data_IF_445489020632
#
_entry.id   IF_445489020632
#
_cell.length_a   1.000
_cell.length_b   1.000
_cell.length_c   1.000
_cell.angle_alpha   90.00
_cell.angle_beta   90.00
_cell.angle_gamma   90.00
#
_symmetry.space_group_name_H-M   'P 1'
#
loop_
_entity.id
_entity.type
_entity.pdbx_description
1 polymer ?
#
# COMPACT_ATOMS: atom_id res chain seq x y z
N UNK A 1 13.38 18.23 -11.26
CA UNK A 1 12.72 16.79 -10.62
C UNK A 1 11.36 17.22 -10.73
N UNK A 2 10.15 16.22 -10.57
CA UNK A 2 8.93 16.22 -10.66
C UNK A 2 8.73 16.15 -9.16
N UNK A 3 7.77 16.33 -8.19
CA UNK A 3 7.79 16.06 -6.75
C UNK A 3 6.41 16.14 -6.40
N UNK A 4 6.07 15.07 -5.51
CA UNK A 4 4.74 14.59 -5.19
C UNK A 4 5.00 14.05 -3.52
N UNK A 5 4.36 14.94 -2.96
CA UNK A 5 3.96 15.10 -1.38
C UNK A 5 2.70 14.59 -1.05
N UNK A 6 3.07 13.61 -0.26
CA UNK A 6 1.25 13.08 0.09
C UNK A 6 1.44 12.56 1.75
N UNK A 7 0.40 11.70 1.73
CA UNK A 7 0.03 10.85 3.67
C UNK A 7 0.21 9.33 2.98
N UNK A 8 0.57 8.37 3.90
CA UNK A 8 0.18 7.03 3.81
C UNK A 8 -1.27 6.96 4.44
N UNK A 9 -1.83 6.88 3.29
CA UNK A 9 -3.81 6.66 3.56
C UNK A 9 -4.01 8.17 3.65
N UNK A 10 -5.81 8.02 3.48
CA UNK A 10 -6.46 9.47 3.65
C UNK A 10 -7.62 9.30 3.89
N UNK A 11 -8.00 8.36 4.73
CA UNK A 11 -9.38 8.07 5.46
C UNK A 11 -8.92 8.17 6.20
N UNK A 12 -8.92 8.96 7.25
CA UNK A 12 -8.35 9.51 8.46
C UNK A 12 -9.52 10.15 9.18
N UNK A 13 -10.64 9.82 10.41
CA UNK A 13 -11.88 10.10 10.91
C UNK A 13 -11.03 11.81 11.67
N UNK A 14 -9.89 11.89 12.20
CA UNK A 14 -8.88 12.45 13.25
C UNK A 14 -8.42 13.70 12.26
N UNK A 15 -8.65 13.93 11.07
CA UNK A 15 -8.90 14.87 10.18
C UNK A 15 -10.16 15.82 9.77
N UNK A 16 -10.96 15.44 10.03
CA UNK A 16 -12.23 16.12 9.78
C UNK A 16 -12.02 17.52 11.36
N UNK A 17 -12.85 18.54 10.50
CA UNK A 17 -12.63 19.72 11.05
C UNK A 17 -11.05 20.06 11.45
N UNK A 18 -10.10 19.81 10.59
CA UNK A 18 -8.62 20.47 10.21
C UNK A 18 -8.22 19.74 8.96
N UNK A 19 -8.48 19.43 8.55
CA UNK A 19 -7.95 18.85 6.15
C UNK A 19 -9.23 18.80 5.59
N UNK A 20 -9.79 17.80 6.50
CA UNK A 20 -11.60 17.68 5.85
C UNK A 20 -12.50 18.84 6.51
N UNK A 21 -13.26 18.83 6.04
CA UNK A 21 -14.32 19.82 6.52
C UNK A 21 -15.45 19.40 7.64
N UNK A 22 -16.14 19.61 8.52
CA UNK A 22 -16.04 18.42 9.87
C UNK A 22 -17.27 17.63 9.45
N UNK A 23 -18.31 17.98 8.49
CA UNK A 23 -19.14 17.27 7.97
C UNK A 23 -18.50 16.26 6.66
N UNK A 24 -17.62 16.06 6.10
CA UNK A 24 -17.34 15.46 4.93
C UNK A 24 -17.59 13.94 4.87
N UNK A 25 -18.53 13.34 4.27
CA UNK A 25 -18.87 12.10 3.72
C UNK A 25 -17.37 11.31 3.67
N UNK A 26 -17.25 10.05 4.66
CA UNK A 26 -16.10 9.16 4.05
C UNK A 26 -15.90 8.48 2.39
N UNK A 27 -17.21 8.79 1.51
CA UNK A 27 -16.81 8.69 0.25
C UNK A 27 -16.51 9.86 -0.35
N UNK A 28 -16.83 10.86 0.25
CA UNK A 28 -15.80 12.56 -0.63
C UNK A 28 -14.04 12.56 -0.17
N UNK A 29 -14.10 11.96 0.61
CA UNK A 29 -12.79 12.00 1.47
C UNK A 29 -11.69 12.13 0.23
N UNK A 30 -11.42 10.89 -0.72
CA UNK A 30 -10.18 10.76 -1.78
C UNK A 30 -10.12 11.66 -2.78
N UNK A 31 -11.54 12.61 -3.12
CA UNK A 31 -11.72 13.39 -4.08
C UNK A 31 -11.81 14.89 -3.38
N UNK A 32 -11.91 15.18 -2.08
CA UNK A 32 -11.44 16.45 -1.98
C UNK A 32 -9.88 15.95 -1.09
N UNK A 33 -9.60 15.29 -0.51
CA UNK A 33 -7.67 14.76 -0.64
C UNK A 33 -7.10 15.38 -1.68
N UNK A 34 -8.02 15.10 -2.86
CA UNK A 34 -6.73 15.11 -4.28
C UNK A 34 -6.97 16.59 -4.54
N UNK A 35 -7.78 17.73 -3.99
CA UNK A 35 -7.66 19.15 -4.30
C UNK A 35 -6.59 19.68 -4.01
N UNK A 36 -5.93 18.98 -2.57
CA UNK A 36 -4.65 19.33 -1.34
C UNK A 36 -3.70 18.93 -2.10
N UNK A 37 -3.56 17.56 -2.27
CA UNK A 37 -2.39 16.56 -2.13
C UNK A 37 -2.41 16.04 -3.50
N UNK A 38 -1.50 15.85 -3.63
CA UNK A 38 -0.63 15.35 -5.15
C UNK A 38 -1.06 13.78 -5.23
N UNK A 39 -0.77 13.41 -4.54
CA UNK A 39 -0.45 11.39 -3.82
C UNK A 39 -0.89 11.19 -2.65
N UNK A 40 -1.40 9.49 -2.95
CA UNK A 40 -1.11 8.90 -1.65
C UNK A 40 -0.78 7.74 -1.74
N UNK A 41 -0.28 7.43 -0.49
CA UNK A 41 0.16 5.90 -0.18
C UNK A 41 -1.04 5.01 0.16
N UNK A 42 -1.44 3.94 -0.53
CA UNK A 42 -2.64 2.82 -0.08
C UNK A 42 -2.14 2.17 0.82
N UNK A 43 -2.58 2.18 2.01
CA UNK A 43 -2.57 0.64 2.53
C UNK A 43 -3.06 -0.50 2.82
N UNK A 44 -4.57 -0.13 2.63
CA UNK A 44 -4.91 -1.28 3.06
C UNK A 44 -5.12 -2.30 2.31
N UNK A 45 -4.46 -2.57 1.18
CA UNK A 45 -4.12 -3.61 -0.39
C UNK A 45 -3.00 -4.24 0.76
N UNK A 46 -2.58 -4.14 1.73
CA UNK A 46 -1.60 -4.57 2.03
C UNK A 46 -2.21 -5.89 2.86
N UNK A 47 -3.66 -5.81 3.63
CA UNK A 47 -4.24 -6.52 3.89
C UNK A 47 -5.16 -7.50 3.19
N UNK A 48 -5.63 -6.58 2.18
CA UNK A 48 -6.54 -7.30 1.35
C UNK A 48 -6.37 -6.36 0.16
N UNK A 49 -6.07 -7.32 -0.92
CA UNK A 49 -6.26 -6.76 -2.12
C UNK A 49 -7.70 -6.45 -2.81
N UNK A 50 -7.49 -5.00 -2.82
CA UNK A 50 -9.36 -5.01 -3.81
C UNK A 50 -9.22 -5.51 -5.50
N UNK A 51 -10.96 -5.77 -5.66
CA UNK A 51 -10.88 -5.96 -7.30
C UNK A 51 -10.46 -4.34 -8.22
N UNK A 52 -10.66 -5.05 -9.17
CA UNK A 52 -10.00 -3.60 -10.50
C UNK A 52 -11.37 -2.57 -10.42
N UNK A 53 -12.67 -3.39 -10.27
CA UNK A 53 -13.44 -1.81 -10.23
C UNK A 53 -13.43 -0.99 -8.92
N UNK A 54 -12.82 -1.66 -8.27
CA UNK A 54 -12.81 -0.48 -6.83
C UNK A 54 -11.69 0.39 -7.49
N UNK A 55 -10.45 0.01 -7.75
CA UNK A 55 -9.32 0.22 -7.90
C UNK A 55 -9.45 1.50 -9.15
N UNK A 56 -9.92 1.45 -10.08
CA UNK A 56 -10.75 2.08 -11.30
C UNK A 56 -11.51 3.08 -10.70
N UNK A 57 -12.33 2.85 -9.88
CA UNK A 57 -13.00 3.86 -8.85
C UNK A 57 -12.06 4.65 -8.27
N UNK A 58 -11.38 4.51 -7.63
CA UNK A 58 -10.21 5.51 -6.97
C UNK A 58 -9.94 6.28 -8.55
N UNK A 59 -9.13 5.90 -9.35
CA UNK A 59 -8.91 6.90 -10.31
C UNK A 59 -9.60 7.78 -11.19
N UNK A 60 -10.66 7.27 -11.22
CA UNK A 60 -12.15 7.98 -11.47
C UNK A 60 -12.88 9.49 -11.05
N UNK A 61 -12.19 9.05 -8.89
CA UNK A 61 -12.22 10.24 -8.46
C UNK A 61 -11.74 11.28 -8.22
N UNK A 62 -10.28 11.20 -8.75
CA UNK A 62 -9.17 11.99 -8.68
C UNK A 62 -8.73 12.29 -10.09
N UNK A 63 -8.16 13.63 -10.47
CA UNK A 63 -7.76 14.38 -11.59
C UNK A 63 -6.35 13.88 -11.94
N UNK A 64 -6.59 13.72 -13.03
CA UNK A 64 -5.13 12.95 -14.40
C UNK A 64 -3.63 13.18 -13.46
N UNK A 65 -3.56 14.12 -12.73
CA UNK A 65 -2.22 14.75 -12.42
C UNK A 65 -2.00 13.88 -11.31
N UNK A 66 -3.01 13.29 -10.78
CA UNK A 66 -2.45 12.29 -9.47
C UNK A 66 -1.99 11.26 -9.39
N UNK A 67 -1.29 10.78 -8.63
CA UNK A 67 -0.45 9.83 -8.20
C UNK A 67 -0.88 8.98 -7.05
N UNK A 68 -1.05 7.55 -7.40
CA UNK A 68 -1.05 6.91 -6.55
C UNK A 68 0.28 5.79 -6.20
N UNK A 69 0.57 5.82 -5.01
CA UNK A 69 1.41 4.93 -4.49
C UNK A 69 0.57 3.76 -3.82
N UNK A 70 1.08 2.29 -4.28
CA UNK A 70 0.33 0.79 -3.71
C UNK A 70 0.97 0.08 -2.93
N UNK A 71 0.47 0.09 -1.48
CA UNK A 71 1.37 -0.77 -0.53
C UNK A 71 0.74 -2.13 -1.27
N UNK A 72 2.06 -3.21 -1.58
CA UNK A 72 2.02 -4.77 -1.96
C UNK A 72 1.50 -5.31 -1.02
N UNK A 73 0.70 -6.11 -1.25
CA UNK A 73 -0.18 -7.24 -0.34
C UNK A 73 0.80 -8.31 0.45
N UNK A 74 0.59 -8.47 2.08
CA UNK A 74 1.71 -8.60 3.14
C UNK A 74 2.14 -10.00 2.45
N UNK A 75 1.27 -10.86 1.55
CA UNK A 75 1.08 -12.28 1.24
C UNK A 75 2.67 -12.05 0.42
N UNK A 76 3.17 -11.08 -0.36
CA UNK A 76 4.30 -10.97 -1.09
C UNK A 76 5.65 -10.63 0.12
N UNK A 77 5.28 -9.70 0.53
CA UNK A 77 6.47 -9.44 1.51
C UNK A 77 6.47 -10.40 3.07
N UNK A 78 5.26 -10.98 3.68
CA UNK A 78 5.43 -10.93 5.13
C UNK A 78 5.66 -12.50 4.88
N UNK A 79 4.56 -12.61 4.28
CA UNK A 79 4.29 -14.67 4.32
C UNK A 79 5.32 -15.64 3.50
N UNK A 80 5.62 -15.29 1.98
CA UNK A 80 6.31 -15.44 1.17
C UNK A 80 7.82 -14.97 1.74
N UNK A 81 7.77 -13.82 1.75
CA UNK A 81 9.16 -13.03 2.28
C UNK A 81 10.27 -12.86 1.05
N UNK A 82 9.39 -12.43 -0.39
CA UNK A 82 9.81 -12.31 -1.38
C UNK A 82 10.13 -13.39 -2.34
N UNK A 83 9.88 -14.79 -1.52
CA UNK A 83 10.04 -15.57 -2.64
C UNK A 83 9.21 -16.55 -2.97
N UNK A 84 9.73 -16.87 -4.63
CA UNK A 84 8.23 -17.60 -5.05
C UNK A 84 6.64 -16.73 -5.14
N UNK A 85 7.03 -15.50 -5.94
CA UNK A 85 6.20 -14.34 -5.40
C UNK A 85 5.34 -14.32 -7.06
N UNK A 86 6.44 -14.72 -8.00
CA UNK A 86 5.73 -14.07 -9.52
C UNK A 86 4.29 -14.43 -9.84
N UNK A 87 3.69 -14.93 -9.16
CA UNK A 87 2.87 -14.83 -9.78
C UNK A 87 1.26 -13.96 -9.18
N UNK A 88 2.14 -14.01 -7.52
CA UNK A 88 1.47 -12.45 -6.26
C UNK A 88 1.67 -11.40 -7.03
N UNK A 89 2.98 -11.20 -7.37
CA UNK A 89 3.73 -9.78 -8.07
C UNK A 89 2.66 -9.45 -9.48
N UNK A 90 2.47 -10.04 -10.53
CA UNK A 90 2.07 -10.45 -11.88
C UNK A 90 0.21 -10.34 -11.48
N UNK A 91 -0.51 -11.17 -10.50
CA UNK A 91 -1.51 -10.32 -10.28
C UNK A 91 -2.01 -8.95 -9.26
N UNK A 92 -0.69 -9.13 -8.65
CA UNK A 92 -1.08 -7.22 -7.83
C UNK A 92 -1.03 -6.17 -8.86
N UNK A 93 0.00 -6.32 -10.05
CA UNK A 93 0.40 -5.37 -10.94
C UNK A 93 -0.94 -5.56 -12.01
N UNK A 94 -1.43 -6.82 -12.68
CA UNK A 94 -3.06 -6.75 -13.58
C UNK A 94 -3.93 -5.89 -12.53
N UNK A 95 -4.10 -6.00 -11.24
CA UNK A 95 -5.02 -5.22 -10.56
C UNK A 95 -4.64 -3.76 -10.68
N UNK A 96 -3.52 -3.32 -10.26
CA UNK A 96 -3.43 -1.58 -9.54
C UNK A 96 -2.61 -1.18 -11.22
N UNK A 97 -2.73 -1.83 -12.52
CA UNK A 97 -2.63 -1.13 -13.68
C UNK A 97 -3.83 -0.76 -14.50
N UNK A 98 -5.21 -0.51 -13.93
CA UNK A 98 -6.15 0.35 -14.21
C UNK A 98 -6.10 1.28 -13.71
N UNK A 99 -5.18 1.74 -13.35
CA UNK A 99 -5.01 3.27 -12.72
C UNK A 99 -4.08 4.00 -14.01
N UNK A 100 -3.94 3.35 -15.10
CA UNK A 100 -2.95 3.91 -15.95
C UNK A 100 -1.58 4.59 -16.04
N UNK A 101 -1.83 5.80 -15.91
CA UNK A 101 -0.88 6.95 -15.77
C UNK A 101 -0.51 7.47 -14.58
N UNK A 102 -1.80 7.59 -13.42
CA UNK A 102 -1.97 7.43 -12.12
C UNK A 102 -1.62 6.55 -11.27
N UNK A 103 -0.97 5.60 -11.78
CA UNK A 103 0.11 4.49 -10.72
C UNK A 103 0.75 4.97 -11.10
N UNK A 104 1.65 5.11 -9.39
CA UNK A 104 3.47 5.74 -8.85
C UNK A 104 3.72 4.38 -8.63
N UNK A 105 4.81 4.29 -7.60
CA UNK A 105 5.41 3.11 -7.59
C UNK A 105 5.02 2.23 -5.98
N UNK A 106 5.25 1.27 -6.58
CA UNK A 106 4.52 -0.11 -5.92
C UNK A 106 5.69 -0.14 -4.54
N UNK A 107 4.90 0.09 -3.54
CA UNK A 107 5.81 -0.27 -2.06
C UNK A 107 5.67 -1.92 -1.85
N UNK A 108 7.05 -2.14 -1.26
CA UNK A 108 7.30 -3.55 -0.91
C UNK A 108 8.09 -3.48 0.39
N UNK A 109 7.33 -3.48 1.69
CA UNK A 109 7.92 -3.39 3.04
C UNK A 109 8.09 -4.95 3.40
N UNK A 110 9.25 -5.29 3.98
CA UNK A 110 9.96 -6.10 4.13
C UNK A 110 9.41 -6.25 5.98
N UNK A 111 9.33 -7.72 6.24
CA UNK A 111 9.06 -7.57 7.81
C UNK A 111 10.50 -7.22 8.74
N UNK A 112 10.44 -6.72 9.80
CA UNK A 112 11.83 -6.51 10.81
C UNK A 112 12.97 -7.88 10.68
N UNK A 113 12.69 -8.96 10.50
CA UNK A 113 13.10 -9.98 11.57
C UNK A 113 13.78 -10.92 9.99
N UNK A 114 13.55 -10.49 8.75
CA UNK A 114 13.71 -10.48 7.44
C UNK A 114 15.24 -10.31 7.24
N UNK A 115 16.19 -11.43 7.44
CA UNK A 115 17.81 -10.70 6.91
C UNK A 115 18.18 -11.12 5.82
N UNK A 116 18.77 -10.28 4.95
CA UNK A 116 19.52 -10.37 3.85
C UNK A 116 19.68 -11.46 3.25
N UNK A 117 19.25 -11.64 1.83
CA UNK A 117 19.29 -13.17 1.20
C UNK A 117 18.96 -12.05 -0.49
N UNK A 118 20.62 -12.12 -0.87
CA UNK A 118 20.60 -11.78 -2.38
C UNK A 118 19.76 -12.68 -3.44
N UNK A 119 20.06 -14.06 -2.90
CA UNK A 119 19.17 -14.64 -4.19
C UNK A 119 17.97 -14.35 -4.16
N UNK A 120 17.10 -14.51 -2.95
CA UNK A 120 16.27 -14.37 -3.13
C UNK A 120 15.71 -12.70 -3.56
N UNK A 121 16.82 -11.88 -3.19
CA UNK A 121 16.28 -10.20 -3.67
C UNK A 121 16.32 -10.40 -5.29
N UNK A 122 17.44 -10.61 -5.70
CA UNK A 122 17.48 -11.18 -7.20
C UNK A 122 16.20 -11.94 -8.30
N UNK A 123 16.25 -13.13 -7.38
CA UNK A 123 14.96 -13.61 -7.73
C UNK A 123 13.41 -12.55 -7.86
N UNK A 124 12.94 -11.88 -6.78
CA UNK A 124 12.63 -10.95 -6.78
C UNK A 124 12.06 -9.81 -7.69
N UNK A 125 12.96 -9.44 -7.96
CA UNK A 125 13.53 -8.15 -8.79
C UNK A 125 13.27 -8.57 -10.61
N UNK A 126 13.72 -10.32 -10.75
CA UNK A 126 13.51 -10.57 -12.01
C UNK A 126 11.92 -10.84 -12.24
N UNK A 127 11.07 -10.77 -11.17
CA UNK A 127 9.67 -10.84 -11.18
C UNK A 127 8.84 -9.12 -11.26
N UNK A 128 9.60 -8.44 -11.16
CA UNK A 128 9.05 -6.95 -10.97
C UNK A 128 8.51 -6.97 -13.25
N UNK A 129 7.59 -5.91 -13.16
CA UNK A 129 7.34 -5.77 -14.61
C UNK A 129 8.02 -4.38 -14.58
N UNK A 130 8.83 -4.50 -16.40
CA UNK A 130 9.29 -3.58 -16.79
C UNK A 130 8.55 -1.66 -17.08
N UNK A 131 9.17 -1.16 -16.83
CA UNK A 131 8.41 0.24 -16.87
C UNK A 131 7.59 0.59 -15.78
N UNK A 132 7.30 -0.12 -14.55
CA UNK A 132 6.64 0.04 -13.23
C UNK A 132 7.83 0.56 -12.55
N UNK A 133 7.26 1.96 -11.63
CA UNK A 133 8.12 1.42 -10.37
C UNK A 133 7.78 0.98 -9.21
N UNK A 134 9.16 0.09 -8.43
CA UNK A 134 8.79 -0.41 -7.61
C UNK A 134 9.89 0.16 -6.38
N UNK A 135 9.25 0.13 -5.07
CA UNK A 135 9.81 0.94 -3.83
C UNK A 135 10.48 -0.46 -3.15
N UNK A 136 11.39 -0.73 -2.44
CA UNK A 136 11.50 -2.13 -1.15
C UNK A 136 12.08 -1.06 0.23
N UNK A 137 11.14 -1.18 0.88
CA UNK A 137 11.41 -0.82 2.54
C UNK A 137 12.12 -1.78 3.01
N UNK A 138 13.36 -1.67 3.32
CA UNK A 138 13.59 -2.98 4.45
C UNK A 138 13.66 -2.62 5.39
N UNK A 139 13.69 -3.20 6.71
CA UNK A 139 13.42 -3.30 8.06
C UNK A 139 14.72 -4.01 9.09
N UNK A 140 15.53 -4.25 8.23
CA UNK A 140 16.32 -5.13 9.19
C UNK A 140 17.71 -4.67 8.28
N UNK A 141 18.80 -4.11 9.39
CA UNK A 141 19.85 -3.62 9.49
C UNK A 141 21.08 -4.50 8.26
N UNK A 142 21.18 -5.79 8.31
CA UNK A 142 21.70 -6.23 7.34
C UNK A 142 21.39 -6.32 5.99
N UNK A 143 20.23 -5.82 5.35
CA UNK A 143 19.48 -5.38 3.54
C UNK A 143 20.28 -3.73 3.53
N UNK A 144 20.99 -2.76 4.13
CA UNK A 144 21.87 -1.61 4.08
C UNK A 144 23.20 -2.28 3.62
N UNK A 145 23.19 -2.16 2.30
CA UNK A 145 24.78 -3.12 1.85
C UNK A 145 24.84 -2.92 0.89
N UNK A 146 26.19 -2.57 0.11
CA UNK A 146 26.11 -2.09 -1.47
C UNK A 146 26.25 -3.10 -2.11
N UNK A 147 26.04 -4.53 -1.79
CA UNK A 147 25.72 -5.40 -3.04
C UNK A 147 24.23 -5.00 -2.90
N UNK A 148 23.50 -4.94 -1.67
CA UNK A 148 22.19 -4.51 -2.04
C UNK A 148 22.11 -3.14 -3.07
N UNK A 149 22.06 -2.30 -2.47
CA UNK A 149 22.39 -1.07 -3.19
C UNK A 149 22.77 -1.26 -4.57
N UNK A 150 23.74 -2.24 -5.09
CA UNK A 150 23.90 -2.01 -6.61
C UNK A 150 22.72 -3.09 -7.00
N UNK A 151 22.40 -4.28 -6.52
CA UNK A 151 20.90 -5.19 -7.26
C UNK A 151 19.92 -4.19 -7.67
N UNK A 152 19.80 -2.85 -6.33
CA UNK A 152 18.27 -2.19 -6.66
C UNK A 152 18.80 -1.45 -7.50
N UNK A 153 20.14 -0.60 -8.07
CA UNK A 153 19.76 0.19 -9.10
C UNK A 153 20.01 -0.06 -10.26
N UNK A 154 20.77 -1.64 -10.45
CA UNK A 154 20.65 -2.48 -11.73
C UNK A 154 19.29 -2.54 -12.05
N UNK A 155 18.29 -2.92 -11.52
CA UNK A 155 17.25 -3.20 -11.84
C UNK A 155 16.64 -1.53 -11.52
N UNK A 156 16.56 -0.73 -11.58
CA UNK A 156 15.67 0.82 -11.11
C UNK A 156 14.67 0.60 -10.21
N UNK A 157 15.29 0.10 -8.67
CA UNK A 157 14.41 0.01 -8.05
C UNK A 157 14.70 0.88 -6.62
N UNK A 158 13.71 1.56 -6.11
CA UNK A 158 14.12 2.95 -4.87
C UNK A 158 14.35 1.98 -3.67
N UNK A 159 15.24 2.16 -3.38
CA UNK A 159 15.38 1.84 -1.54
C UNK A 159 14.44 3.03 -0.87
N UNK A 160 13.68 2.16 -0.21
CA UNK A 160 12.74 3.62 0.59
C UNK A 160 13.71 3.81 1.90
N UNK A 161 13.61 5.96 1.68
CA UNK A 161 14.34 6.36 2.30
C UNK A 161 13.51 6.75 3.66
N UNK A 162 13.88 7.77 4.59
CA UNK A 162 13.02 8.37 5.77
C UNK A 162 13.18 8.45 7.02
N UNK A 163 12.74 8.55 8.09
CA UNK A 163 12.93 9.11 9.38
C UNK A 163 11.80 8.09 10.19
N UNK A 164 12.59 7.38 11.28
CA UNK A 164 11.82 7.51 12.48
C UNK A 164 11.71 7.78 13.57
N UNK A 165 11.33 7.65 14.45
CA UNK A 165 11.31 8.50 16.00
C UNK A 165 12.93 8.04 16.69
N UNK A 166 12.97 6.51 16.57
CA UNK A 166 14.73 6.28 16.51
C UNK A 166 15.60 6.51 15.52
N UNK A 167 16.23 7.48 15.48
CA UNK A 167 17.27 8.18 14.54
C UNK A 167 17.93 6.81 14.09
N UNK A 168 18.63 6.50 14.71
CA UNK A 168 19.57 5.06 14.72
C UNK A 168 18.84 3.89 14.07
N UNK A 169 17.51 4.12 13.93
CA UNK A 169 16.74 3.27 13.14
C UNK A 169 16.20 3.72 11.83
N UNK A 170 16.39 5.02 11.40
CA UNK A 170 16.03 5.61 10.05
C UNK A 170 16.96 5.00 8.98
N UNK A 171 16.08 3.91 8.20
CA UNK A 171 16.86 3.80 7.04
C UNK A 171 17.52 4.82 5.93
N UNK A 172 18.90 4.53 5.54
CA UNK A 172 19.56 5.38 5.04
C UNK A 172 18.61 5.64 3.58
N UNK A 173 19.61 6.92 3.36
CA UNK A 173 18.67 7.85 2.07
C UNK A 173 20.09 7.72 1.04
N UNK A 174 20.01 6.46 0.10
CA UNK A 174 20.68 5.99 -1.03
C UNK A 174 19.86 6.27 -2.30
N UNK A 175 19.82 6.97 -3.23
CA UNK A 175 19.35 6.85 -4.64
C UNK A 175 20.13 5.74 -5.58
N UNK A 176 18.96 5.02 -5.51
CA UNK A 176 19.30 3.41 -5.94
C UNK A 176 18.17 3.17 -7.24
N UNK A 177 17.65 4.61 -7.53
CA UNK A 177 16.52 4.47 -8.85
C UNK A 177 16.97 6.08 -9.13
N UNK A 178 15.80 6.61 -10.03
CA UNK A 178 15.72 7.86 -10.85
C UNK A 178 14.67 8.12 -10.36
N UNK A 179 14.01 7.55 -9.10
CA UNK A 179 12.79 8.21 -8.94
C UNK A 179 13.29 7.97 -7.01
N UNK A 180 13.06 8.86 -5.94
CA UNK A 180 13.06 8.64 -4.86
C UNK A 180 11.67 8.23 -3.87
N UNK A 181 11.68 7.68 -2.99
CA UNK A 181 10.25 6.87 -1.99
C UNK A 181 11.18 7.19 -0.71
N UNK A 182 10.06 8.06 -0.48
CA UNK A 182 10.40 8.27 1.07
C UNK A 182 8.94 8.22 2.03
N UNK A 183 9.80 7.74 3.21
CA UNK A 183 8.25 7.00 4.43
C UNK A 183 8.58 7.99 5.66
N UNK A 184 7.99 9.86 5.90
CA UNK A 184 7.99 10.39 6.82
C UNK A 184 7.46 10.19 7.90
N UNK A 185 8.20 9.86 9.40
CA UNK A 185 7.10 9.24 10.36
C UNK A 185 7.36 9.64 11.55
N UNK A 186 7.57 10.36 11.91
CA UNK A 186 8.19 11.26 13.10
C UNK A 186 6.88 12.33 13.43
N UNK A 187 6.93 12.40 14.76
CA UNK A 187 5.52 12.49 15.22
C UNK A 187 6.38 14.32 15.61
N UNK A 188 7.17 15.01 15.92
CA UNK A 188 7.33 16.14 16.17
C UNK A 188 8.52 17.12 15.11
N UNK A 189 7.79 16.35 13.52
CA UNK A 189 7.89 17.61 12.90
C UNK A 189 7.81 19.32 13.09
N UNK A 190 9.21 19.95 13.00
CA UNK A 190 8.70 21.15 12.93
C UNK A 190 9.11 21.97 11.76
N UNK A 191 8.72 23.30 11.33
CA UNK A 191 9.21 24.09 10.21
C UNK A 191 10.82 23.56 9.63
N UNK A 192 11.72 23.58 11.15
CA UNK A 192 13.22 23.41 10.41
C UNK A 192 13.55 22.36 9.92
N UNK A 193 12.70 21.18 10.46
CA UNK A 193 12.96 19.80 10.07
C UNK A 193 12.25 19.34 8.89
N UNK A 194 11.07 19.64 8.54
CA UNK A 194 10.49 20.15 7.04
C UNK A 194 11.26 20.74 6.12
N UNK A 195 11.96 22.23 6.91
CA UNK A 195 12.59 22.49 5.36
C UNK A 195 14.39 21.67 4.60
N UNK A 196 14.54 20.85 6.19
CA UNK A 196 15.73 19.72 6.10
C UNK A 196 15.60 18.75 5.33
N UNK A 197 14.24 18.30 5.55
CA UNK A 197 13.54 17.33 4.70
C UNK A 197 13.62 17.71 3.31
N UNK A 198 13.03 19.31 2.61
CA UNK A 198 13.20 19.79 1.50
C UNK A 198 14.46 19.81 0.96
N UNK A 199 15.44 20.48 1.74
CA UNK A 199 17.07 20.16 1.00
C UNK A 199 17.45 18.88 0.84
N UNK A 200 17.30 18.04 1.49
CA UNK A 200 17.65 16.62 1.36
C UNK A 200 17.02 15.95 0.24
N UNK A 201 16.03 16.02 -0.26
CA UNK A 201 14.88 15.60 -1.46
C UNK A 201 15.48 16.65 -2.65
N UNK A 202 15.92 17.89 -2.54
CA UNK A 202 16.52 18.78 -3.55
C UNK A 202 18.07 17.83 -4.35
N UNK A 203 18.43 17.90 -3.28
CA UNK A 203 19.71 17.47 -3.16
C UNK A 203 20.04 16.00 -4.19
N UNK A 204 19.03 15.36 -4.13
CA UNK A 204 19.28 13.94 -4.57
C UNK A 204 19.19 13.86 -5.98
N UNK A 205 19.90 13.36 -7.00
CA UNK A 205 19.51 12.76 -8.83
C UNK A 205 18.50 12.47 -9.36
N UNK A 206 17.36 12.49 -8.30
CA UNK A 206 15.87 11.83 -8.97
C UNK A 206 15.20 12.46 -10.07
N UNK A 207 14.63 12.14 -10.61
CA UNK A 207 13.68 12.52 -12.03
C UNK A 207 12.46 13.11 -11.38
N UNK A 208 12.32 11.87 -10.13
CA UNK A 208 10.80 12.14 -9.46
C UNK A 208 11.15 11.59 -8.09
N UNK A 209 10.68 12.55 -6.90
CA UNK A 209 10.63 11.82 -5.66
C UNK A 209 8.89 11.98 -4.71
N UNK A 210 8.73 10.99 -4.47
CA UNK A 210 7.37 10.40 -3.38
C UNK A 210 7.47 10.48 -2.29
N UNK A 211 7.11 11.39 -1.69
CA UNK A 211 7.37 11.69 -0.34
C UNK A 211 6.07 11.60 0.71
N UNK A 212 5.74 10.28 1.71
CA UNK A 212 4.59 10.03 2.33
C UNK A 212 5.10 10.30 3.66
N UNK A 213 4.17 11.19 4.58
CA UNK A 213 4.17 11.88 6.15
C UNK A 213 2.85 10.92 6.75
N UNK A 214 3.53 10.25 7.54
CA UNK A 214 2.47 9.36 8.69
C UNK A 214 2.76 10.22 9.80
N UNK A 215 1.58 10.65 10.19
CA UNK A 215 1.02 11.08 11.53
C UNK A 215 -0.62 11.48 11.62
N UNK A 216 -0.93 10.41 12.63
CA UNK A 216 -2.74 10.52 12.91
C UNK A 216 -3.40 11.86 12.80
N UNK A 217 -2.60 12.88 13.18
CA UNK A 217 -3.51 14.18 13.23
C UNK A 217 -3.45 15.00 11.99
N UNK A 218 -1.56 15.05 12.52
CA UNK A 218 -0.97 16.80 11.17
C UNK A 218 -0.73 15.97 9.54
N UNK A 219 -0.95 14.80 9.30
CA UNK A 219 -0.40 13.87 8.60
C UNK A 219 -0.20 14.88 6.71
N UNK A 220 -1.30 15.37 6.28
CA UNK A 220 -2.03 15.80 5.11
C UNK A 220 -1.08 17.28 5.79
N UNK A 221 -0.97 18.16 6.77
CA UNK A 221 -0.62 19.44 7.00
C UNK A 221 1.43 19.20 6.80
N UNK A 222 1.56 18.31 6.84
CA UNK A 222 3.14 18.54 6.98
C UNK A 222 3.10 18.18 5.30
N UNK A 223 2.92 17.33 4.85
CA UNK A 223 2.77 17.06 3.30
C UNK A 223 2.69 18.20 2.80
N UNK A 224 1.68 19.16 3.13
CA UNK A 224 1.54 20.48 2.24
C UNK A 224 2.92 21.70 3.12
N UNK A 225 3.31 21.42 4.09
CA UNK A 225 4.56 22.16 4.59
C UNK A 225 5.72 21.48 3.92
N UNK A 226 5.73 20.46 3.29
CA UNK A 226 7.13 19.80 3.25
C UNK A 226 6.77 20.13 1.34
N UNK A 227 5.81 20.33 0.49
CA UNK A 227 5.89 21.11 -0.69
C UNK A 227 5.47 22.57 -0.85
N UNK A 228 5.16 23.15 0.15
CA UNK A 228 5.61 24.44 0.10
C UNK A 228 7.23 24.82 0.45
N UNK A 229 7.59 24.12 1.22
CA UNK A 229 9.16 24.33 1.38
C UNK A 229 10.06 23.90 0.23
N UNK A 230 9.50 22.90 -0.62
CA UNK A 230 10.36 22.33 -1.94
C UNK A 230 10.16 23.41 -2.80
N UNK A 231 8.75 24.19 -2.74
CA UNK A 231 8.24 25.51 -3.89
C UNK A 231 8.90 26.51 -3.32
N UNK A 232 9.67 26.70 -2.23
CA UNK A 232 10.26 28.04 -2.22
C UNK A 232 9.21 28.88 -1.17
N UNK A 233 7.93 28.29 -0.92
CA UNK A 233 6.98 29.20 -0.60
C UNK A 233 6.83 29.19 1.13
N UNK A 234 6.26 30.21 1.41
CA UNK A 234 6.03 30.38 3.17
C UNK A 234 5.14 28.94 3.37
N UNK A 235 6.12 28.35 4.69
CA UNK A 235 5.00 27.37 5.28
C UNK A 235 4.07 27.84 6.26
N UNK A 236 3.16 26.49 6.81
CA UNK A 236 2.30 26.89 7.53
C UNK A 236 2.66 26.83 8.72
N UNK A 237 1.82 27.54 9.57
CA UNK A 237 3.03 27.65 11.30
C UNK A 237 2.11 26.61 11.78
N UNK A 238 3.29 25.49 11.81
CA UNK A 238 3.00 24.10 12.15
C UNK A 238 3.09 23.93 14.01
N UNK A 239 3.34 25.14 14.58
CA UNK A 239 4.09 25.50 15.94
C UNK A 239 2.71 26.05 16.51
N UNK A 240 1.51 26.54 15.68
CA UNK A 240 0.59 26.93 16.13
C UNK A 240 -0.86 26.15 15.92
N UNK A 241 -0.22 25.46 14.85
CA UNK A 241 -1.33 23.97 15.12
C UNK A 241 -1.30 22.61 15.86
N UNK A 242 -0.04 22.51 16.14
CA UNK A 242 0.63 21.82 17.14
C UNK A 242 0.01 22.08 18.58
N UNK A 243 -0.18 23.45 18.99
CA UNK A 243 -0.48 23.88 20.53
C UNK A 243 -2.27 23.49 20.25
N UNK A 244 -3.25 23.74 18.79
CA UNK A 244 -4.27 23.39 19.07
C UNK A 244 -4.31 21.86 19.17
N UNK A 245 -3.96 20.75 19.29
CA UNK A 245 -3.75 19.37 19.26
C UNK A 245 -3.80 19.47 20.88
N UNK A 246 -2.53 19.87 21.55
CA UNK A 246 -2.30 19.63 22.59
C UNK A 246 -3.43 20.25 23.70
N UNK A 247 -4.15 21.16 23.27
CA UNK A 247 -5.22 21.74 23.68
C UNK A 247 -6.82 20.52 23.91
N UNK A 248 -7.00 20.31 25.14
CA UNK A 248 -8.35 19.09 25.45
C UNK A 248 -9.05 19.52 24.63
N UNK A 249 -9.59 18.85 23.62
CA UNK A 249 -11.01 19.06 22.99
C UNK A 249 -12.02 19.85 24.01
N UNK A 250 -12.80 20.62 23.52
CA UNK A 250 -13.76 21.09 24.74
C UNK A 250 -14.81 19.86 24.13
N UNK A 251 -15.12 19.31 25.41
CA UNK A 251 -15.95 18.99 25.69
C UNK A 251 -17.21 19.29 25.28
N UNK A 252 -18.13 18.52 23.98
CA UNK A 252 -18.82 18.30 23.01
C UNK A 252 -20.19 18.47 24.28
N UNK A 253 -21.25 19.49 24.47
CA UNK A 253 -22.32 19.59 25.41
C UNK A 253 -23.13 18.00 24.88
N UNK A 254 -23.08 16.73 25.24
CA UNK A 254 -24.08 15.74 24.77
C UNK A 254 -25.57 16.03 25.30
N UNK A 255 -26.17 16.67 24.95
CA UNK A 255 -27.40 16.68 24.84
C UNK A 255 -28.07 15.26 25.32
N UNK A 256 -28.55 14.99 25.99
CA UNK A 256 -29.35 14.02 26.42
C UNK A 256 -30.22 13.43 25.59
N UNK A 257 -29.42 12.74 24.52
CA UNK A 257 -30.33 11.81 23.82
C UNK A 257 -30.92 10.78 24.30
N UNK A 258 -32.08 10.11 24.42
CA UNK A 258 -32.72 9.34 25.60
C UNK A 258 -31.99 7.76 24.55
N UNK A 259 -31.64 6.92 25.35
CA UNK A 259 -31.19 5.73 25.13
C UNK A 259 -32.86 4.80 23.98
N UNK A 260 -32.82 4.74 23.25
CA UNK A 260 -33.85 4.24 22.30
C UNK A 260 -32.90 2.88 21.75
N UNK A 261 -33.19 1.97 22.21
CA UNK A 261 -32.35 0.36 21.59
C UNK A 261 -33.23 0.23 20.25
N UNK A 262 -32.33 -0.02 19.38
CA UNK A 262 -33.11 -0.42 17.65
C UNK A 262 -33.05 -1.48 18.34
N UNK A 263 -34.91 -1.78 17.85
CA UNK A 263 -35.14 -3.14 17.79
C UNK A 263 -34.61 -4.20 16.87
N UNK A 264 -34.11 -5.73 17.19
CA UNK A 264 -33.81 -6.36 16.09
C UNK A 264 -34.70 -6.37 15.02
N UNK A 265 -34.93 -6.92 13.69
CA UNK A 265 -35.84 -7.13 13.20
C UNK A 265 -35.50 -8.62 13.11
N UNK A 266 -36.87 -9.19 13.94
CA UNK A 266 -37.29 -10.56 13.96
C UNK A 266 -37.26 -11.32 12.70
N UNK A 267 -36.77 -12.01 12.22
CA UNK A 267 -36.25 -12.94 10.73
C UNK A 267 -37.31 -14.15 11.10
N UNK A 268 -38.66 -13.98 10.33
CA UNK A 268 -39.82 -15.17 10.27
C UNK A 268 -38.78 -16.23 9.56
N UNK A 269 -39.06 -17.11 10.40
CA UNK A 269 -38.70 -18.74 9.49
C UNK A 269 -39.60 -19.12 8.51
N UNK A 270 -39.46 -19.79 7.55
CA UNK A 270 -40.49 -19.95 6.52
C UNK A 270 -40.78 -21.75 7.16
N UNK A 271 -41.86 -21.62 6.54
CA UNK A 271 -42.37 -22.97 7.11
C UNK A 271 -41.76 -24.31 6.03
N UNK A 272 -42.09 -25.18 7.01
CA UNK A 272 -41.27 -26.43 7.20
C UNK A 272 -41.94 -27.16 5.76
N UNK A 273 -41.38 -27.64 4.55
CA UNK A 273 -42.14 -28.30 3.47
C UNK A 273 -41.76 -29.62 4.17
N UNK A 274 -43.13 -30.50 3.86
CA UNK A 274 -42.95 -31.53 4.27
C UNK A 274 -42.56 -32.77 3.02
N UNK A 275 -41.31 -33.15 3.73
CA UNK A 275 -40.93 -34.33 2.64
C UNK A 275 -41.96 -35.28 1.77
N UNK A 276 -41.26 -35.20 0.39
CA UNK A 276 -42.22 -36.12 -0.64
C UNK A 276 -40.76 -37.16 -0.71
N UNK A 277 -41.68 -38.14 -0.43
CA UNK A 277 -40.85 -39.33 -0.96
C UNK A 277 -40.09 -39.18 -2.51
N UNK A 278 -38.96 -39.45 -2.68
CA UNK A 278 -38.26 -39.78 -4.00
C UNK A 278 -38.71 -41.65 -4.29
N UNK A 279 -38.82 -41.80 -5.74
CA UNK A 279 -38.44 -42.92 -6.07
C UNK A 279 -36.86 -43.78 -6.55
N UNK A 280 -37.21 -44.75 -5.86
CA UNK A 280 -35.79 -45.68 -6.24
C UNK A 280 -35.50 -45.59 -7.67
N UNK A 281 -34.20 -45.44 -7.63
CA UNK A 281 -33.05 -45.92 -8.89
C UNK A 281 -32.72 -47.10 -8.93
N UNK A 282 -32.61 -47.51 -10.17
CA UNK A 282 -32.38 -48.88 -11.01
C UNK A 282 -30.59 -49.45 -10.32
N UNK A 283 -30.50 -50.23 -9.69
CA UNK A 283 -29.26 -50.90 -9.72
C UNK A 283 -28.49 -51.54 -11.10
N UNK A 284 -27.43 -50.63 -11.17
CA UNK A 284 -26.67 -51.34 -13.00
C UNK A 284 -25.68 -52.57 -12.06
N UNK A 285 -26.10 -53.50 -12.61
CA UNK A 285 -24.86 -54.75 -12.56
C UNK A 285 -23.60 -54.60 -13.22
N UNK A 286 -22.41 -54.93 -12.87
CA UNK A 286 -21.40 -55.00 -12.78
C UNK A 286 -21.12 -56.24 -14.08
N UNK A 287 -20.26 -55.85 -15.55
CA UNK A 287 -19.78 -57.13 -16.14
C UNK A 287 -18.06 -57.09 -15.83
N UNK A 288 -18.09 -58.51 -15.99
CA UNK A 288 -16.38 -58.83 -15.86
C UNK A 288 -15.51 -58.60 -17.09
N UNK A 289 -13.89 -58.56 -15.97
CA UNK A 289 -13.19 -58.29 -16.77
C UNK A 289 -12.80 -59.13 -17.64
N UNK A 290 -11.66 -58.80 -18.65
CA UNK A 290 -11.27 -59.25 -19.77
C UNK A 290 -9.95 -59.54 -19.50
N UNK A 291 -9.47 -60.78 -19.83
CA UNK A 291 -7.38 -61.00 -19.57
C UNK A 291 -6.72 -60.80 -20.41
N UNK A 292 -5.92 -60.15 -19.82
CA UNK A 292 -4.48 -59.74 -21.08
C UNK A 292 -3.62 -61.07 -22.19
N UNK A 293 -3.40 -60.92 -22.91
CA UNK A 293 -2.78 -61.95 -23.45
C UNK A 293 -1.31 -61.36 -23.90
N UNK A 294 -0.26 -61.96 -23.43
CA UNK A 294 1.22 -61.85 -23.86
C UNK A 294 1.63 -62.27 -25.42
N UNK A 295 2.32 -61.83 -25.85
CA UNK A 295 3.64 -62.76 -26.61
C UNK A 295 4.46 -61.57 -27.32
N UNK A 296 5.45 -62.40 -28.21
CA UNK A 296 6.92 -61.68 -27.53
C UNK A 296 7.39 -60.92 -28.71
N UNK A 297 8.69 -60.61 -28.04
CA UNK A 297 9.88 -59.89 -28.67
C UNK A 297 10.22 -60.18 -30.23
N UNK A 298 10.95 -59.45 -30.92
CA UNK A 298 12.55 -60.07 -31.37
C UNK A 298 13.24 -58.70 -31.74
N UNK A 299 14.28 -58.76 -31.85
CA UNK A 299 15.36 -58.08 -31.51
C UNK A 299 15.92 -57.88 -32.91
N UNK A 300 16.38 -57.02 -33.42
CA UNK A 300 17.72 -56.89 -34.53
C UNK A 300 18.39 -55.31 -34.77
N UNK A 301 18.92 -54.81 -34.57
CA UNK A 301 20.82 -54.42 -34.92
C UNK A 301 20.65 -53.68 -36.63
N UNK A 302 20.63 -52.78 -36.72
CA UNK A 302 21.63 -52.33 -37.35
C UNK A 302 22.39 -50.67 -36.73
#
# INVERSE_FOLDING_TARGET
>A
MEIFTGTSGFSYPEWCGRFYPEALPAAQMLRYYATRLATVEINNTFYRMPNRDTVAAWGADVPDSFCFAIKASRRITHQKKLSNVSEDVAHLFEVVDVLGQKLGPVLFQTPPFLKKDLTVLHDFLACLPKGRHAALEFRHPSWFADDVYSALSESNVALVGGDLEEAEKSPPLVATADFGYLRLRRMDYDPARIAEWGERIAAQPWQAAYAYLKHEVLGPLFAEALRASLDGREQADLSALRASIAAPKPKSARGAASKSKPAEPKTSKPPSARAAKAPATPRVTKAPAARASKAPGKSQKS
#
